data_IF_921616078965
#
_entry.id   IF_921616078965
#
_cell.length_a   1.000
_cell.length_b   1.000
_cell.length_c   1.000
_cell.angle_alpha   90.00
_cell.angle_beta   90.00
_cell.angle_gamma   90.00
#
_symmetry.space_group_name_H-M   'P 1'
#
loop_
_entity.id
_entity.type
_entity.pdbx_description
1 polymer ?
#
# COMPACT_ATOMS: atom_id res chain seq x y z
N UNK A 1 -39.12 23.88 42.10
CA UNK A 1 -39.79 25.00 41.66
C UNK A 1 -38.80 26.15 41.90
N UNK A 2 -37.71 26.60 41.44
CA UNK A 2 -37.31 28.45 41.89
C UNK A 2 -36.21 28.27 40.49
N UNK A 3 -36.92 29.58 39.54
CA UNK A 3 -35.59 29.41 38.71
C UNK A 3 -34.41 30.71 39.37
N UNK A 4 -33.23 30.37 38.83
CA UNK A 4 -32.08 31.54 39.76
C UNK A 4 -31.91 31.86 38.29
N UNK A 5 -32.63 33.66 38.03
CA UNK A 5 -31.94 34.60 37.38
C UNK A 5 -30.91 35.32 37.57
N UNK A 6 -29.87 34.97 36.69
CA UNK A 6 -28.60 35.22 36.33
C UNK A 6 -28.16 37.18 36.39
N UNK A 7 -27.83 37.76 37.24
CA UNK A 7 -27.24 39.19 36.88
C UNK A 7 -25.76 39.17 36.82
N UNK A 8 -25.40 39.26 35.57
CA UNK A 8 -24.26 39.90 34.94
C UNK A 8 -23.07 39.51 35.46
N UNK A 9 -22.00 38.52 34.27
CA UNK A 9 -21.12 37.64 34.41
C UNK A 9 -19.76 38.84 34.26
N UNK A 10 -19.23 39.39 35.32
CA UNK A 10 -17.72 40.12 34.50
C UNK A 10 -16.56 39.89 35.39
N UNK A 11 -16.77 39.50 36.69
CA UNK A 11 -15.45 39.57 37.63
C UNK A 11 -15.53 38.34 38.11
N UNK A 12 -16.16 37.16 37.22
CA UNK A 12 -15.48 35.41 37.69
C UNK A 12 -14.46 35.27 36.35
N UNK A 13 -14.23 35.51 35.59
CA UNK A 13 -13.14 35.36 34.45
C UNK A 13 -11.59 35.91 35.11
N UNK A 14 -11.89 37.35 35.79
CA UNK A 14 -10.90 37.94 36.11
C UNK A 14 -9.99 37.10 37.56
N UNK A 15 -10.71 36.24 38.43
CA UNK A 15 -10.51 35.64 39.41
C UNK A 15 -9.46 34.20 39.12
N UNK A 16 -10.10 33.62 38.40
CA UNK A 16 -9.06 32.24 37.61
C UNK A 16 -8.13 32.51 36.97
N UNK A 17 -7.42 33.76 36.80
CA UNK A 17 -6.48 33.58 35.74
C UNK A 17 -5.01 34.31 36.54
N UNK A 18 -5.22 34.66 38.14
CA UNK A 18 -4.44 35.24 38.88
C UNK A 18 -3.81 33.55 39.53
N UNK A 19 -4.37 32.95 39.94
CA UNK A 19 -4.44 31.64 40.75
C UNK A 19 -3.42 30.98 39.99
N UNK A 20 -3.37 30.42 38.72
CA UNK A 20 -2.20 29.78 38.00
C UNK A 20 -1.15 30.35 37.49
N UNK A 21 -0.90 31.57 37.90
CA UNK A 21 0.40 32.08 37.41
C UNK A 21 1.13 32.05 38.82
N UNK A 22 0.10 32.53 40.23
CA UNK A 22 1.11 32.18 40.99
C UNK A 22 1.70 31.36 41.74
N UNK A 23 1.18 30.11 41.58
CA UNK A 23 1.89 28.57 42.19
C UNK A 23 2.85 27.88 41.09
N UNK A 24 3.51 28.84 40.27
CA UNK A 24 4.27 27.57 39.04
C UNK A 24 5.68 27.81 39.41
N UNK A 25 6.27 28.13 40.11
CA UNK A 25 7.41 28.75 40.38
C UNK A 25 7.79 28.91 41.93
N UNK A 26 7.64 28.50 42.91
CA UNK A 26 7.83 28.73 44.32
C UNK A 26 7.71 27.57 45.17
N UNK A 27 7.83 26.59 44.92
CA UNK A 27 7.30 25.59 46.27
C UNK A 27 7.15 23.67 45.80
N UNK A 28 8.46 23.80 45.27
CA UNK A 28 8.35 22.08 44.94
C UNK A 28 10.10 21.59 45.67
N UNK A 29 10.50 22.99 46.30
CA UNK A 29 12.22 22.41 46.53
C UNK A 29 12.56 22.27 47.46
N UNK A 30 11.73 21.80 48.56
CA UNK A 30 11.91 21.71 50.08
C UNK A 30 11.31 20.78 50.62
N UNK A 31 10.41 19.76 49.94
CA UNK A 31 9.48 18.39 50.80
C UNK A 31 9.81 17.08 50.34
N UNK A 32 11.00 17.05 49.61
CA UNK A 32 11.62 15.32 49.34
C UNK A 32 13.01 15.75 49.64
N UNK A 33 14.21 15.95 50.63
CA UNK A 33 14.29 14.86 51.74
C UNK A 33 15.54 14.18 50.82
N UNK A 34 16.76 14.30 51.19
CA UNK A 34 17.84 13.37 51.08
C UNK A 34 18.04 11.95 50.63
N UNK A 35 18.43 11.89 49.38
CA UNK A 35 18.78 10.66 49.20
C UNK A 35 20.25 10.78 47.43
N UNK A 36 21.11 10.14 47.94
CA UNK A 36 22.23 10.62 47.27
C UNK A 36 22.31 9.88 46.19
N UNK A 37 22.20 10.57 44.53
CA UNK A 37 21.92 9.92 43.06
C UNK A 37 22.99 11.03 42.59
N UNK A 38 24.13 10.62 42.35
CA UNK A 38 25.18 10.68 41.69
C UNK A 38 24.49 10.72 40.21
N UNK A 39 24.46 11.91 39.31
CA UNK A 39 23.53 12.17 37.97
C UNK A 39 24.14 11.82 37.23
N UNK A 40 24.47 10.11 36.82
CA UNK A 40 25.28 9.98 35.53
C UNK A 40 24.49 10.58 34.52
N UNK A 41 25.45 11.43 33.91
CA UNK A 41 24.81 12.06 32.66
C UNK A 41 24.15 10.93 32.05
N UNK A 42 22.89 11.10 31.68
CA UNK A 42 22.30 10.24 30.67
C UNK A 42 22.82 10.62 29.18
N UNK A 43 23.03 9.03 28.52
CA UNK A 43 23.46 9.32 27.21
C UNK A 43 22.64 10.12 26.17
N UNK A 44 23.42 11.19 25.89
CA UNK A 44 22.39 11.78 24.66
C UNK A 44 21.88 10.96 23.45
N UNK A 45 20.42 11.18 23.42
CA UNK A 45 19.99 10.61 22.02
C UNK A 45 20.48 10.58 20.65
N UNK A 46 21.24 11.01 20.89
CA UNK A 46 22.25 11.38 19.45
C UNK A 46 22.58 10.02 18.76
N UNK A 47 22.20 8.66 19.45
CA UNK A 47 22.72 7.11 18.91
C UNK A 47 21.63 6.46 18.95
N UNK A 48 20.66 7.06 18.33
CA UNK A 48 19.25 6.24 17.82
C UNK A 48 20.04 6.06 15.98
N UNK A 49 20.85 5.09 15.90
CA UNK A 49 21.61 4.66 14.83
C UNK A 49 20.60 3.90 14.42
N UNK A 50 19.51 4.71 12.90
CA UNK A 50 19.15 4.67 11.81
C UNK A 50 20.19 3.67 10.85
N UNK A 51 21.21 2.51 11.68
CA UNK A 51 21.81 2.27 10.35
C UNK A 51 20.87 0.73 10.28
N UNK A 52 20.98 0.83 8.18
CA UNK A 52 20.00 -0.37 7.92
C UNK A 52 20.48 -1.54 9.00
N UNK A 53 19.73 -1.89 9.38
CA UNK A 53 20.27 -3.70 9.59
C UNK A 53 20.06 -4.39 9.16
N UNK A 54 21.61 -4.57 8.63
CA UNK A 54 21.89 -5.61 7.42
C UNK A 54 21.42 -6.66 7.77
N UNK A 55 20.34 -7.09 7.19
CA UNK A 55 19.65 -8.61 7.22
C UNK A 55 20.26 -9.71 6.23
N UNK A 56 20.76 -10.40 7.24
CA UNK A 56 22.11 -10.97 6.02
C UNK A 56 21.16 -12.15 5.99
N UNK A 57 20.51 -11.88 4.56
CA UNK A 57 19.64 -13.14 4.06
C UNK A 57 20.85 -14.19 3.64
N UNK A 58 20.44 -15.10 4.05
CA UNK A 58 21.20 -16.62 3.95
C UNK A 58 21.27 -16.76 2.19
N UNK A 59 22.00 -17.41 1.77
CA UNK A 59 22.01 -17.61 0.01
C UNK A 59 21.42 -19.14 -0.26
N UNK A 60 20.27 -18.46 -1.09
CA UNK A 60 19.35 -19.25 -2.06
C UNK A 60 20.40 -19.93 -2.94
N UNK A 61 21.24 -19.92 -3.71
CA UNK A 61 21.63 -20.34 -4.91
C UNK A 61 22.09 -21.67 -4.74
N UNK A 62 22.40 -22.02 -3.19
CA UNK A 62 22.24 -24.13 -3.64
C UNK A 62 21.16 -24.61 -3.80
N UNK A 63 20.05 -24.05 -3.35
CA UNK A 63 18.52 -24.82 -3.42
C UNK A 63 18.25 -24.45 -5.06
N UNK A 64 18.29 -23.36 -5.49
CA UNK A 64 18.15 -22.49 -6.88
C UNK A 64 19.25 -23.83 -7.61
N UNK A 65 20.20 -24.00 -7.71
CA UNK A 65 20.69 -24.88 -8.28
C UNK A 65 20.67 -26.29 -8.28
N UNK A 66 19.80 -26.77 -6.73
CA UNK A 66 19.55 -28.05 -6.57
C UNK A 66 18.37 -28.96 -7.57
N UNK A 67 17.19 -27.71 -7.18
CA UNK A 67 15.46 -28.02 -7.42
C UNK A 67 14.91 -26.52 -8.44
N UNK A 68 16.14 -26.25 -9.29
CA UNK A 68 16.04 -24.66 -10.60
C UNK A 68 15.10 -25.84 -11.59
N UNK A 69 15.38 -26.61 -11.58
CA UNK A 69 15.21 -27.31 -12.88
C UNK A 69 13.63 -28.33 -12.91
N UNK A 70 13.29 -28.20 -11.19
CA UNK A 70 11.88 -28.82 -11.47
C UNK A 70 10.87 -27.58 -11.57
N UNK A 71 11.34 -26.35 -12.01
CA UNK A 71 10.39 -25.19 -12.17
C UNK A 71 9.93 -25.04 -13.66
N UNK A 72 8.67 -25.05 -14.26
CA UNK A 72 8.29 -25.14 -15.42
C UNK A 72 7.26 -23.59 -15.90
N UNK A 73 7.63 -23.13 -17.27
CA UNK A 73 6.75 -22.01 -17.72
C UNK A 73 6.13 -22.60 -18.38
N UNK A 74 4.65 -21.83 -18.03
CA UNK A 74 3.52 -22.34 -18.45
C UNK A 74 2.99 -21.25 -19.01
N UNK A 75 2.65 -21.62 -20.58
CA UNK A 75 1.66 -20.08 -21.36
C UNK A 75 1.02 -20.85 -22.56
N UNK A 76 -0.27 -20.26 -22.83
CA UNK A 76 -1.06 -20.31 -23.70
C UNK A 76 -0.41 -20.18 -25.23
N UNK A 77 -0.60 -21.41 -26.53
CA UNK A 77 -0.03 -20.92 -27.83
C UNK A 77 -0.89 -20.25 -28.34
N UNK A 78 -2.24 -20.11 -27.55
CA UNK A 78 -3.87 -19.47 -28.13
C UNK A 78 -3.62 -17.92 -27.82
N UNK A 79 -3.26 -17.17 -28.79
CA UNK A 79 -3.45 -15.24 -28.89
C UNK A 79 -4.99 -15.34 -28.58
N UNK A 80 -5.38 -14.69 -27.40
CA UNK A 80 -7.03 -14.64 -26.92
C UNK A 80 -6.31 -12.94 -27.51
N UNK A 81 -7.57 -12.79 -28.15
CA UNK A 81 -7.34 -11.34 -29.22
C UNK A 81 -8.51 -10.84 -27.77
N UNK A 82 -7.90 -9.44 -26.86
CA UNK A 82 -9.25 -9.22 -25.90
C UNK A 82 -9.84 -8.68 -26.88
N UNK A 83 -10.92 -8.02 -27.34
CA UNK A 83 -11.39 -7.26 -27.88
C UNK A 83 -12.17 -6.12 -26.71
N UNK A 84 -11.50 -5.06 -27.00
CA UNK A 84 -12.44 -3.58 -26.70
C UNK A 84 -12.15 -3.40 -25.32
N UNK A 85 -11.07 -2.20 -25.50
CA UNK A 85 -11.19 -0.94 -25.05
C UNK A 85 -11.95 -0.28 -25.46
N UNK A 86 -13.14 0.78 -25.25
CA UNK A 86 -14.05 1.37 -25.54
C UNK A 86 -12.67 2.72 -25.54
N UNK A 87 -12.69 2.83 -26.48
CA UNK A 87 -11.97 4.15 -27.03
C UNK A 87 -13.26 5.00 -27.20
N UNK A 88 -13.50 6.44 -26.79
CA UNK A 88 -14.63 7.20 -26.44
C UNK A 88 -15.37 7.09 -27.68
N UNK A 89 -16.57 6.05 -26.95
CA UNK A 89 -18.00 6.02 -27.19
C UNK A 89 -18.41 6.79 -27.78
N UNK A 90 -18.70 6.88 -29.69
CA UNK A 90 -19.82 8.52 -30.23
C UNK A 90 -20.88 7.70 -29.78
N UNK A 91 -21.57 9.20 -29.08
CA UNK A 91 -22.95 9.19 -28.50
C UNK A 91 -23.76 9.19 -29.43
N UNK A 92 -23.07 9.07 -30.57
CA UNK A 92 -24.06 9.18 -31.85
C UNK A 92 -24.51 8.37 -32.82
N UNK A 93 -25.47 7.92 -33.55
CA UNK A 93 -26.02 6.16 -33.95
C UNK A 93 -24.97 6.53 -35.49
N UNK A 94 -24.10 5.39 -36.53
CA UNK A 94 -23.36 5.71 -37.83
C UNK A 94 -24.26 6.18 -38.60
N UNK A 95 -25.75 6.44 -38.41
CA UNK A 95 -26.30 7.14 -39.91
C UNK A 95 -26.85 8.97 -39.34
N UNK A 96 -26.49 9.21 -38.12
CA UNK A 96 -26.35 10.31 -38.05
C UNK A 96 -25.47 11.52 -38.87
N UNK A 97 -25.66 12.73 -39.39
CA UNK A 97 -24.68 13.69 -39.62
C UNK A 97 -23.73 14.62 -38.73
N UNK A 98 -23.77 13.84 -37.37
CA UNK A 98 -22.90 14.24 -36.32
C UNK A 98 -21.99 13.33 -35.60
N UNK A 99 -21.89 11.77 -36.74
CA UNK A 99 -21.52 11.12 -36.49
C UNK A 99 -19.50 11.19 -36.96
N UNK A 100 -19.14 12.09 -37.76
CA UNK A 100 -17.89 12.31 -38.61
C UNK A 100 -17.59 13.33 -37.55
N UNK A 101 -18.25 14.47 -36.33
CA UNK A 101 -17.65 15.51 -35.93
C UNK A 101 -16.21 15.16 -34.74
N UNK A 102 -16.58 13.66 -34.60
CA UNK A 102 -15.85 13.47 -33.19
C UNK A 102 -14.23 12.61 -33.90
N UNK A 103 -14.45 12.09 -35.70
CA UNK A 103 -13.32 10.83 -36.10
C UNK A 103 -12.32 11.88 -36.16
N UNK A 104 -11.99 13.21 -35.92
CA UNK A 104 -10.85 13.92 -35.54
C UNK A 104 -10.00 14.42 -34.35
N UNK A 105 -11.00 13.94 -33.47
CA UNK A 105 -11.02 14.46 -31.75
C UNK A 105 -9.19 13.52 -31.89
N UNK A 106 -8.02 14.29 -30.77
CA UNK A 106 -7.23 13.77 -30.64
C UNK A 106 -6.96 12.68 -29.39
N UNK A 107 -8.16 12.17 -29.06
CA UNK A 107 -8.97 10.90 -28.00
C UNK A 107 -9.52 10.21 -29.09
N UNK A 108 -9.62 10.01 -29.93
CA UNK A 108 -10.37 8.93 -30.85
C UNK A 108 -9.44 7.92 -31.48
N UNK A 109 -9.25 7.29 -30.12
CA UNK A 109 -7.90 5.85 -30.68
C UNK A 109 -9.46 4.79 -31.11
N UNK A 110 -8.68 4.42 -32.09
CA UNK A 110 -9.71 3.05 -32.33
C UNK A 110 -8.92 2.00 -31.01
N UNK A 111 -10.20 1.40 -31.23
CA UNK A 111 -10.03 0.21 -30.46
C UNK A 111 -8.73 -0.96 -30.83
N UNK A 112 -7.68 -0.86 -30.16
CA UNK A 112 -6.60 -1.34 -29.80
C UNK A 112 -7.00 -3.15 -29.62
N UNK A 113 -6.66 -4.06 -30.93
CA UNK A 113 -6.91 -5.62 -30.27
C UNK A 113 -5.52 -5.83 -29.81
N UNK A 114 -5.41 -5.88 -28.11
CA UNK A 114 -4.74 -6.61 -27.46
C UNK A 114 -4.71 -7.65 -27.32
N UNK A 115 -3.59 -8.21 -27.56
CA UNK A 115 -3.00 -9.59 -27.50
C UNK A 115 -3.02 -10.20 -26.22
N UNK A 116 -3.77 -10.64 -25.77
CA UNK A 116 -3.17 -10.91 -24.04
C UNK A 116 -2.69 -12.55 -24.19
N UNK A 117 -1.60 -12.66 -23.61
CA UNK A 117 -1.17 -13.97 -23.71
C UNK A 117 -0.92 -14.55 -22.13
N UNK A 118 -1.70 -15.51 -21.84
CA UNK A 118 -1.73 -16.36 -20.25
C UNK A 118 -0.64 -16.80 -20.09
N UNK A 119 0.19 -16.67 -19.02
CA UNK A 119 1.40 -16.88 -18.93
C UNK A 119 1.77 -17.04 -17.46
N UNK A 120 2.05 -18.28 -16.61
CA UNK A 120 2.52 -18.70 -15.40
C UNK A 120 3.81 -19.76 -15.49
N UNK A 121 4.11 -19.79 -13.80
CA UNK A 121 5.04 -20.70 -13.70
C UNK A 121 4.05 -22.19 -13.28
N UNK A 122 4.77 -23.01 -13.09
CA UNK A 122 4.54 -25.24 -12.45
C UNK A 122 5.68 -25.29 -11.71
N UNK A 123 5.37 -25.84 -10.94
CA UNK A 123 6.80 -27.12 -10.14
C UNK A 123 6.42 -28.38 -10.92
N UNK A 124 7.35 -29.09 -11.30
CA UNK A 124 7.26 -31.21 -11.38
C UNK A 124 7.30 -31.54 -9.87
N UNK A 125 6.20 -32.21 -9.66
CA UNK A 125 6.01 -33.04 -8.46
C UNK A 125 6.56 -34.33 -8.10
N UNK A 126 6.11 -35.20 -9.62
CA UNK A 126 6.69 -36.57 -9.75
C UNK A 126 7.61 -36.56 -10.73
N UNK A 127 8.33 -37.30 -11.21
CA UNK A 127 9.39 -38.05 -12.41
C UNK A 127 8.41 -38.57 -13.24
N UNK A 128 6.97 -38.83 -13.32
CA UNK A 128 6.16 -39.38 -14.45
C UNK A 128 6.02 -37.76 -15.14
N UNK A 129 5.86 -36.82 -14.89
CA UNK A 129 5.81 -35.36 -15.79
C UNK A 129 4.45 -34.79 -15.25
N UNK A 130 4.07 -34.82 -13.53
CA UNK A 130 3.00 -34.24 -13.06
C UNK A 130 3.28 -32.83 -12.71
N UNK A 131 2.56 -31.46 -13.13
CA UNK A 131 2.97 -30.49 -12.69
C UNK A 131 1.92 -29.74 -12.06
N UNK A 132 2.02 -29.01 -10.82
CA UNK A 132 1.62 -28.33 -10.24
C UNK A 132 1.76 -26.71 -10.32
N UNK A 133 0.42 -25.97 -10.41
CA UNK A 133 0.83 -24.79 -10.76
C UNK A 133 -0.77 -23.87 -10.34
N UNK A 134 -0.80 -22.81 -10.08
CA UNK A 134 -2.40 -21.92 -9.68
C UNK A 134 -3.23 -22.49 -10.92
N UNK A 135 -4.85 -22.59 -10.52
CA UNK A 135 -5.80 -22.76 -10.95
C UNK A 135 -6.02 -21.59 -11.77
N UNK A 136 -5.73 -20.60 -11.54
CA UNK A 136 -5.97 -19.47 -12.46
C UNK A 136 -5.13 -19.16 -13.64
N UNK A 137 -3.95 -19.87 -13.70
CA UNK A 137 -3.21 -19.78 -15.04
C UNK A 137 -3.60 -20.83 -16.18
N UNK A 138 -4.05 -21.82 -15.22
CA UNK A 138 -4.64 -22.36 -16.45
C UNK A 138 -6.13 -22.42 -16.99
N UNK A 139 -6.94 -21.79 -16.01
CA UNK A 139 -8.24 -21.77 -16.24
C UNK A 139 -8.83 -20.79 -17.70
N UNK A 140 -9.15 -21.52 -18.77
CA UNK A 140 -9.56 -20.97 -19.93
C UNK A 140 -8.67 -21.25 -21.25
N UNK A 141 -7.45 -21.55 -20.36
CA UNK A 141 -6.26 -22.53 -21.48
C UNK A 141 -6.66 -23.15 -22.74
N UNK A 142 -6.65 -23.20 -23.92
CA UNK A 142 -7.14 -24.25 -24.96
C UNK A 142 -5.72 -25.31 -25.24
N UNK A 143 -4.92 -24.45 -25.31
CA UNK A 143 -3.62 -24.80 -25.70
C UNK A 143 -2.65 -24.66 -24.70
N UNK A 144 -1.50 -25.66 -23.98
CA UNK A 144 -1.10 -25.80 -22.92
C UNK A 144 0.28 -25.70 -23.60
N UNK A 145 1.26 -25.11 -23.12
CA UNK A 145 2.63 -25.08 -23.47
C UNK A 145 3.27 -25.14 -22.44
N UNK A 146 4.35 -26.02 -22.43
CA UNK A 146 5.25 -26.31 -21.16
C UNK A 146 6.66 -26.17 -21.73
N UNK A 147 7.80 -25.29 -21.27
CA UNK A 147 9.22 -24.88 -21.02
C UNK A 147 9.70 -24.78 -20.62
#
# INVERSE_FOLDING_TARGET
MRKIQWKRPRYIVSLAVAVALGFGLGATGWVFGESGHTITPLPSPSEAETRPRLVKIPDFSPIVKKYGNAIVRISDSDTKIVHEHQGFFNPFPKNSPFFGFFHGLPNYTPPEKEVTKALGSGFIISHNGYIVTAGHVVRGMHHIMVT
#
